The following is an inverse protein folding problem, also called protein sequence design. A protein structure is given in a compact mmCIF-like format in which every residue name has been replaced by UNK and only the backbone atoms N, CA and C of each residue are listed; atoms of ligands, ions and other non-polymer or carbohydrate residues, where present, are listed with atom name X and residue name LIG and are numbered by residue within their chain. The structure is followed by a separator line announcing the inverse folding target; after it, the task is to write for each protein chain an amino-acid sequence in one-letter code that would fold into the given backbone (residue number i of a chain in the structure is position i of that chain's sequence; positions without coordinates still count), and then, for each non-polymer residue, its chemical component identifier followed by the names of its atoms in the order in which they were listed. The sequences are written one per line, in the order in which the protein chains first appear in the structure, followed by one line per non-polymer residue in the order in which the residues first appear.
data_IF_561153263651
#
_entry.id   IF_561153263651
#
_cell.length_a   1.000
_cell.length_b   1.000
_cell.length_c   1.000
_cell.angle_alpha   90.00
_cell.angle_beta   90.00
_cell.angle_gamma   90.00
#
_symmetry.space_group_name_H-M   'P 1'
#
loop_
_entity.id
_entity.type
_entity.pdbx_description
1 polymer ?
#
# COMPACT_ATOMS: atom_id res chain seq x y z
N UNK A 1 27.93 36.27 -58.17
CA UNK A 1 27.48 36.45 -56.83
C UNK A 1 26.19 35.61 -56.87
N UNK A 2 25.99 34.50 -56.42
CA UNK A 2 25.48 32.79 -56.38
C UNK A 2 24.44 33.44 -55.48
N UNK A 3 23.35 33.54 -55.33
CA UNK A 3 21.86 33.78 -54.65
C UNK A 3 22.05 32.63 -53.56
N UNK A 4 22.14 32.34 -52.49
CA UNK A 4 21.72 31.60 -51.68
C UNK A 4 19.88 31.44 -51.56
N UNK A 5 19.43 30.01 -51.58
CA UNK A 5 18.48 29.84 -51.40
C UNK A 5 18.11 29.36 -50.22
N UNK A 6 17.25 30.02 -49.13
CA UNK A 6 17.00 29.45 -47.84
C UNK A 6 15.94 28.90 -47.64
N UNK A 7 16.57 27.43 -47.18
CA UNK A 7 15.44 26.35 -47.45
C UNK A 7 14.78 26.50 -46.50
N UNK A 8 13.72 26.87 -46.70
CA UNK A 8 12.43 27.05 -45.50
C UNK A 8 12.61 25.71 -44.29
N UNK A 9 13.20 25.99 -42.65
CA UNK A 9 13.12 24.45 -42.24
C UNK A 9 11.94 24.21 -42.19
N UNK A 10 10.91 23.38 -42.87
CA UNK A 10 9.55 22.51 -42.86
C UNK A 10 9.10 22.83 -41.62
N UNK A 11 7.86 23.56 -41.40
CA UNK A 11 7.60 23.65 -39.67
C UNK A 11 6.69 22.58 -39.75
N UNK A 12 7.24 21.21 -38.75
CA UNK A 12 6.41 19.88 -38.44
C UNK A 12 5.20 20.60 -37.54
N UNK A 13 4.20 20.56 -37.97
CA UNK A 13 2.82 20.56 -37.32
C UNK A 13 2.38 19.35 -37.25
N UNK A 14 1.50 19.15 -35.99
CA UNK A 14 1.01 18.04 -35.32
C UNK A 14 -0.66 18.13 -35.08
N UNK A 15 -1.16 17.34 -35.98
CA UNK A 15 -2.53 17.51 -36.30
C UNK A 15 -3.47 16.31 -35.65
N UNK A 16 -4.41 16.54 -35.49
CA UNK A 16 -5.24 15.22 -34.72
C UNK A 16 -6.42 14.77 -35.98
N UNK A 17 -6.71 13.32 -36.74
CA UNK A 17 -7.40 13.50 -38.17
C UNK A 17 -9.03 13.02 -37.59
N UNK A 18 -8.76 12.37 -37.01
CA UNK A 18 -10.03 10.81 -36.60
C UNK A 18 -10.18 11.02 -34.96
N UNK A 19 -11.61 10.65 -34.46
CA UNK A 19 -11.90 10.07 -33.31
C UNK A 19 -12.67 8.40 -33.39
N UNK A 20 -12.63 8.07 -32.42
CA UNK A 20 -12.75 6.49 -32.44
C UNK A 20 -13.94 6.58 -31.25
N UNK A 21 -14.95 6.35 -30.90
CA UNK A 21 -15.96 6.80 -30.18
C UNK A 21 -16.27 4.62 -29.99
N UNK A 22 -16.38 4.28 -28.43
CA UNK A 22 -16.96 2.88 -28.60
C UNK A 22 -17.81 2.92 -27.75
N UNK A 23 -19.05 2.23 -27.61
CA UNK A 23 -19.97 1.98 -26.40
C UNK A 23 -19.88 1.19 -26.01
N UNK A 24 -20.40 0.59 -24.16
CA UNK A 24 -20.16 -0.03 -23.74
C UNK A 24 -21.39 -0.19 -23.20
N UNK A 25 -21.98 -1.76 -22.80
CA UNK A 25 -23.30 -2.21 -21.81
C UNK A 25 -23.08 -1.67 -20.65
N UNK A 26 -24.36 -1.03 -19.84
CA UNK A 26 -24.35 -0.91 -18.71
C UNK A 26 -24.11 -2.10 -17.89
N UNK A 27 -23.73 -2.05 -16.92
CA UNK A 27 -23.76 -3.54 -16.02
C UNK A 27 -23.43 -2.99 -14.43
N UNK A 28 -24.15 -3.50 -13.67
CA UNK A 28 -23.89 -3.67 -12.19
C UNK A 28 -22.34 -3.33 -11.58
N UNK A 29 -21.67 -2.41 -11.47
CA UNK A 29 -20.77 -2.25 -10.58
C UNK A 29 -20.45 -2.56 -9.28
N UNK A 30 -19.34 -2.17 -8.71
CA UNK A 30 -18.94 -2.35 -7.25
C UNK A 30 -18.26 -1.23 -6.99
N UNK A 31 -17.93 -0.13 -7.29
CA UNK A 31 -17.53 1.19 -6.91
C UNK A 31 -18.74 1.69 -5.75
N UNK A 32 -18.22 2.01 -4.76
CA UNK A 32 -19.55 2.34 -3.73
C UNK A 32 -19.65 4.12 -3.76
N UNK A 33 -19.14 4.37 -4.74
CA UNK A 33 -19.23 6.25 -5.11
C UNK A 33 -20.53 6.42 -5.37
N UNK A 34 -20.88 7.85 -4.98
CA UNK A 34 -22.47 8.15 -4.73
C UNK A 34 -22.56 7.96 -3.43
N UNK A 35 -24.05 8.62 -3.49
CA UNK A 35 -24.52 8.88 -1.72
C UNK A 35 -25.59 7.74 -1.63
N UNK A 36 -26.09 6.96 -2.47
CA UNK A 36 -27.24 6.09 -2.07
C UNK A 36 -26.98 4.73 -3.75
N UNK A 37 -27.84 3.85 -3.53
CA UNK A 37 -28.16 2.83 -4.68
C UNK A 37 -27.19 2.20 -4.62
N UNK A 38 -27.59 1.27 -6.28
CA UNK A 38 -27.10 0.64 -6.95
C UNK A 38 -25.74 1.35 -7.36
N UNK A 39 -24.34 1.18 -7.73
CA UNK A 39 -23.14 1.56 -8.50
C UNK A 39 -23.58 0.79 -9.61
N UNK A 40 -23.66 1.50 -11.16
CA UNK A 40 -23.45 1.25 -12.35
C UNK A 40 -21.98 1.43 -13.00
N UNK A 41 -21.33 0.60 -14.01
CA UNK A 41 -20.63 0.19 -14.44
C UNK A 41 -20.26 -0.11 -16.05
N UNK A 42 -19.54 0.37 -16.65
CA UNK A 42 -19.48 -0.31 -18.45
C UNK A 42 -18.64 -1.67 -18.07
N UNK A 43 -19.39 -2.37 -19.47
CA UNK A 43 -18.47 -3.64 -19.28
C UNK A 43 -17.33 -3.42 -20.10
N UNK A 44 -16.58 -4.61 -19.86
CA UNK A 44 -15.43 -4.46 -20.94
C UNK A 44 -15.05 -4.99 -22.06
N UNK A 45 -16.59 -5.61 -22.66
CA UNK A 45 -16.55 -5.40 -23.91
C UNK A 45 -17.42 -4.72 -24.52
N UNK A 46 -16.96 -4.13 -25.93
CA UNK A 46 -17.74 -2.84 -26.93
C UNK A 46 -18.93 -3.62 -27.15
N UNK A 47 -20.14 -2.94 -27.29
CA UNK A 47 -20.74 -3.30 -28.01
C UNK A 47 -21.17 -3.13 -29.66
N UNK A 48 -20.78 -1.71 -29.65
CA UNK A 48 -20.44 -0.64 -30.90
C UNK A 48 -18.89 0.13 -30.72
N UNK A 49 -18.56 0.34 -32.19
CA UNK A 49 -17.88 1.08 -32.95
C UNK A 49 -18.36 2.53 -33.60
N UNK A 50 -17.63 3.69 -33.44
CA UNK A 50 -17.75 4.34 -34.85
C UNK A 50 -16.27 5.26 -34.67
N UNK A 51 -16.38 5.45 -35.94
CA UNK A 51 -14.54 6.96 -36.43
C UNK A 51 -15.41 7.68 -37.43
N UNK A 52 -15.38 9.10 -36.78
CA UNK A 52 -15.17 10.33 -37.37
C UNK A 52 -14.44 10.77 -37.46
N UNK A 53 -14.43 12.18 -38.39
CA UNK A 53 -13.43 13.29 -38.39
C UNK A 53 -13.60 14.08 -37.07
N UNK A 54 -12.04 15.02 -36.46
CA UNK A 54 -12.34 15.94 -34.96
C UNK A 54 -13.21 16.89 -35.57
N UNK A 55 -13.24 17.39 -36.92
CA UNK A 55 -13.95 18.44 -36.95
C UNK A 55 -15.29 18.12 -36.82
N UNK A 56 -15.91 16.87 -37.41
CA UNK A 56 -17.45 17.13 -37.04
C UNK A 56 -17.61 16.84 -35.88
N UNK A 57 -16.96 16.01 -34.85
CA UNK A 57 -17.26 15.45 -33.40
C UNK A 57 -17.11 16.96 -32.86
N UNK A 58 -15.81 17.72 -33.04
CA UNK A 58 -16.57 19.39 -32.35
C UNK A 58 -17.38 19.74 -32.74
N UNK A 59 -17.82 20.00 -33.52
CA UNK A 59 -18.53 20.60 -34.68
C UNK A 59 -20.36 20.30 -33.72
N UNK A 60 -20.31 19.43 -33.45
CA UNK A 60 -21.88 18.78 -32.85
C UNK A 60 -21.29 18.96 -31.13
N UNK A 61 -20.45 18.81 -30.61
CA UNK A 61 -20.47 18.66 -29.08
C UNK A 61 -21.15 19.79 -28.42
N UNK A 62 -21.46 19.06 -27.41
CA UNK A 62 -22.48 20.31 -26.20
C UNK A 62 -21.70 20.82 -25.64
N UNK A 63 -22.12 21.62 -24.79
CA UNK A 63 -20.92 23.00 -24.15
C UNK A 63 -20.54 21.89 -22.84
N UNK A 64 -19.31 21.98 -22.07
CA UNK A 64 -18.82 21.01 -21.18
C UNK A 64 -19.76 21.29 -19.57
N UNK A 65 -20.07 19.99 -19.44
CA UNK A 65 -20.65 19.68 -18.09
C UNK A 65 -20.30 20.58 -16.86
N UNK A 66 -21.23 21.39 -16.17
CA UNK A 66 -21.14 21.38 -15.28
C UNK A 66 -21.06 20.65 -13.69
N UNK A 67 -20.16 20.57 -12.66
CA UNK A 67 -20.06 19.63 -11.79
C UNK A 67 -21.74 18.80 -11.40
N UNK A 68 -22.37 19.60 -11.21
CA UNK A 68 -23.70 19.26 -10.52
C UNK A 68 -24.34 18.05 -11.86
N UNK A 69 -24.10 18.37 -13.19
CA UNK A 69 -24.00 17.69 -13.79
C UNK A 69 -23.70 16.35 -14.37
N UNK A 70 -22.60 16.55 -13.52
CA UNK A 70 -21.97 15.01 -13.96
C UNK A 70 -22.16 13.89 -12.73
N UNK A 71 -22.89 14.43 -11.30
CA UNK A 71 -23.71 13.29 -10.73
C UNK A 71 -24.71 13.22 -10.66
N UNK A 72 -24.69 11.48 -11.57
CA UNK A 72 -25.42 10.87 -11.68
C UNK A 72 -26.59 10.61 -10.71
N UNK A 73 -28.01 11.34 -10.68
CA UNK A 73 -28.84 10.52 -9.36
C UNK A 73 -28.83 9.12 -9.44
N UNK A 74 -29.68 8.75 -8.14
CA UNK A 74 -29.70 6.90 -7.53
C UNK A 74 -30.97 6.59 -8.45
N UNK A 75 -31.60 7.55 -8.76
CA UNK A 75 -32.91 7.23 -9.75
C UNK A 75 -32.50 6.52 -11.20
N UNK A 76 -31.59 7.72 -11.71
CA UNK A 76 -31.22 7.42 -12.89
C UNK A 76 -30.82 6.55 -13.22
N UNK A 77 -29.71 6.15 -12.20
CA UNK A 77 -28.93 5.12 -12.23
C UNK A 77 -29.77 3.57 -12.09
N UNK A 78 -30.95 3.67 -11.36
CA UNK A 78 -31.73 2.85 -11.02
C UNK A 78 -32.81 1.85 -12.17
N UNK A 79 -32.88 3.32 -13.21
CA UNK A 79 -33.33 3.33 -14.56
C UNK A 79 -32.72 2.54 -15.41
N UNK A 80 -31.68 2.84 -15.20
CA UNK A 80 -30.12 2.59 -15.91
C UNK A 80 -30.36 0.95 -16.52
N UNK A 81 -29.87 0.53 -15.38
CA UNK A 81 -29.90 -1.33 -14.47
C UNK A 81 -31.15 -1.74 -14.76
N UNK A 82 -32.41 -0.98 -14.99
CA UNK A 82 -33.49 -1.70 -15.22
C UNK A 82 -34.06 -1.94 -16.85
N UNK A 83 -33.66 -0.68 -17.49
CA UNK A 83 -33.23 -0.58 -19.10
C UNK A 83 -32.08 -1.94 -19.32
N UNK A 84 -30.86 -2.06 -18.93
CA UNK A 84 -30.08 -3.24 -19.21
C UNK A 84 -30.80 -4.41 -18.86
N UNK A 85 -32.11 -4.74 -18.13
CA UNK A 85 -32.56 -6.00 -18.00
C UNK A 85 -32.22 -6.39 -15.82
N UNK A 86 -31.62 -5.76 -15.46
CA UNK A 86 -31.47 -6.13 -14.07
C UNK A 86 -33.06 -6.25 -13.31
N UNK A 87 -32.91 -7.09 -12.47
CA UNK A 87 -34.35 -7.58 -11.78
C UNK A 87 -34.39 -6.70 -10.93
N UNK A 88 -35.13 -5.81 -10.17
CA UNK A 88 -35.40 -5.35 -8.76
C UNK A 88 -34.61 -5.81 -7.82
N UNK A 89 -34.17 -7.56 -7.53
CA UNK A 89 -33.74 -8.29 -6.80
C UNK A 89 -32.52 -8.13 -6.51
N UNK A 90 -31.60 -8.28 -8.04
CA UNK A 90 -29.93 -8.01 -7.98
C UNK A 90 -29.78 -6.23 -7.76
N UNK A 91 -30.85 -5.38 -7.72
CA UNK A 91 -29.79 -3.83 -7.94
C UNK A 91 -30.10 -3.59 -6.55
N UNK A 92 -31.38 -4.42 -5.14
CA UNK A 92 -30.93 -4.61 -4.32
C UNK A 92 -29.78 -5.27 -3.60
N UNK A 93 -29.41 -6.08 -4.20
CA UNK A 93 -28.13 -6.84 -3.51
C UNK A 93 -26.83 -6.16 -3.52
N UNK A 94 -26.77 -5.84 -5.09
CA UNK A 94 -25.99 -4.29 -5.30
C UNK A 94 -25.71 -3.48 -4.37
N UNK A 95 -27.09 -2.53 -4.04
CA UNK A 95 -27.34 -1.62 -3.17
C UNK A 95 -26.45 -2.38 -1.79
N UNK A 96 -27.05 -3.37 -1.30
CA UNK A 96 -26.81 -3.85 -0.45
C UNK A 96 -25.13 -3.80 -0.13
N UNK A 97 -24.35 -4.89 -1.08
CA UNK A 97 -22.87 -4.42 -1.03
C UNK A 97 -22.71 -3.10 -1.05
N UNK A 98 -22.83 -1.99 -2.61
CA UNK A 98 -22.25 -0.63 -1.90
C UNK A 98 -22.62 0.03 -0.72
N UNK A 99 -23.58 -0.27 0.10
CA UNK A 99 -23.82 0.02 1.23
C UNK A 99 -23.30 -0.42 2.73
N UNK A 100 -22.48 -1.65 2.63
CA UNK A 100 -21.67 -2.02 3.52
C UNK A 100 -20.34 -1.50 2.76
N UNK A 101 -19.71 -1.41 2.04
CA UNK A 101 -18.54 -0.65 1.51
C UNK A 101 -18.54 0.81 1.97
N UNK A 102 -19.42 1.65 1.51
CA UNK A 102 -19.61 3.08 2.05
C UNK A 102 -19.54 3.42 3.34
N UNK A 103 -20.15 1.88 4.61
CA UNK A 103 -20.28 2.13 5.77
C UNK A 103 -18.83 1.64 6.67
N UNK A 104 -18.26 0.65 5.60
CA UNK A 104 -16.61 0.77 5.77
C UNK A 104 -16.22 1.88 5.73
N UNK A 105 -15.98 2.47 4.85
CA UNK A 105 -15.29 3.77 4.67
C UNK A 105 -15.35 4.85 5.47
N UNK A 106 -16.67 5.13 5.43
CA UNK A 106 -17.18 5.98 6.81
C UNK A 106 -16.61 5.62 7.83
N UNK A 107 -16.59 4.37 8.30
CA UNK A 107 -15.75 4.22 9.75
C UNK A 107 -14.23 4.52 9.54
N UNK A 108 -13.64 3.80 8.32
CA UNK A 108 -12.14 4.30 8.14
C UNK A 108 -11.58 5.70 8.16
N UNK A 109 -12.87 7.00 7.45
CA UNK A 109 -12.32 8.15 7.93
C UNK A 109 -12.85 8.62 9.03
N UNK A 110 -13.74 8.44 9.75
CA UNK A 110 -13.91 8.37 11.48
C UNK A 110 -12.62 7.94 11.82
N UNK A 111 -11.74 6.68 11.88
CA UNK A 111 -11.00 6.00 12.67
C UNK A 111 -9.25 6.75 12.27
N UNK A 112 -9.43 7.63 10.96
CA UNK A 112 -8.15 8.29 10.26
C UNK A 112 -7.75 9.12 11.10
N UNK A 113 -8.60 10.05 12.11
CA UNK A 113 -8.60 11.22 12.69
C UNK A 113 -8.16 10.15 14.01
N UNK A 114 -8.54 9.20 14.24
CA UNK A 114 -8.58 8.38 15.81
C UNK A 114 -7.47 7.09 16.03
N UNK A 115 -6.28 7.01 15.04
CA UNK A 115 -5.43 6.27 14.56
C UNK A 115 -4.53 6.03 15.90
N UNK A 116 -4.22 6.94 17.03
CA UNK A 116 -3.78 7.17 18.01
C UNK A 116 -4.35 6.22 18.94
N UNK A 117 -5.69 7.20 19.07
CA UNK A 117 -6.40 6.14 19.94
C UNK A 117 -6.70 4.93 19.84
N UNK A 118 -6.91 4.08 18.28
CA UNK A 118 -6.87 2.88 18.18
C UNK A 118 -5.76 2.12 18.51
N UNK A 119 -4.61 2.57 17.90
CA UNK A 119 -3.66 1.94 18.33
C UNK A 119 -3.54 1.65 20.02
N UNK A 120 -3.66 3.01 20.78
CA UNK A 120 -3.43 2.77 22.13
C UNK A 120 -4.97 1.75 22.92
N UNK A 121 -5.30 1.95 22.28
CA UNK A 121 -6.67 1.26 22.47
C UNK A 121 -6.88 -0.93 22.15
N UNK A 122 -6.23 -0.59 21.36
CA UNK A 122 -5.35 -2.47 20.82
C UNK A 122 -4.52 -2.94 21.62
N UNK A 123 -3.42 -2.06 21.93
CA UNK A 123 -2.56 -1.97 23.10
C UNK A 123 -2.91 -2.39 24.30
N UNK A 124 -3.87 -1.46 24.63
CA UNK A 124 -4.65 -2.19 26.28
C UNK A 124 -5.29 -3.43 26.18
N UNK A 125 -6.25 -3.71 24.91
CA UNK A 125 -6.26 -4.79 25.09
C UNK A 125 -6.15 -6.41 24.69
N UNK A 126 -4.66 -6.04 24.02
CA UNK A 126 -3.52 -6.97 24.26
C UNK A 126 -2.74 -6.91 25.77
N UNK A 127 -2.78 -5.90 26.21
CA UNK A 127 -2.40 -5.73 27.65
C UNK A 127 -3.08 -6.75 28.14
N UNK A 128 -4.48 -6.60 28.66
CA UNK A 128 -5.74 -6.98 29.21
C UNK A 128 -5.59 -8.69 29.10
N UNK A 129 -5.39 -9.10 27.49
CA UNK A 129 -5.52 -10.48 27.24
C UNK A 129 -4.23 -11.33 27.31
N UNK A 130 -3.16 -10.22 27.60
CA UNK A 130 -2.16 -10.68 28.29
C UNK A 130 -2.05 -10.98 29.56
N UNK A 131 -2.47 -10.16 30.55
CA UNK A 131 -2.84 -10.58 31.87
C UNK A 131 -3.92 -11.49 32.03
N UNK A 132 -4.78 -11.56 31.59
CA UNK A 132 -6.30 -12.49 32.00
C UNK A 132 -6.16 -13.76 31.29
N UNK A 133 -6.39 -13.79 30.28
CA UNK A 133 -6.48 -14.46 28.99
C UNK A 133 -4.71 -15.90 29.11
N UNK A 134 -3.82 -14.78 28.89
CA UNK A 134 -2.67 -15.84 28.32
C UNK A 134 -1.81 -15.57 29.87
N UNK A 135 -2.26 -15.15 30.63
CA UNK A 135 -1.16 -15.01 31.95
C UNK A 135 -0.03 -16.13 31.92
N UNK A 136 -0.98 -17.49 32.29
CA UNK A 136 0.18 -18.60 32.12
C UNK A 136 1.19 -18.82 31.43
N UNK A 137 0.88 -18.10 30.32
CA UNK A 137 1.44 -18.50 29.01
C UNK A 137 2.92 -17.55 29.09
N UNK A 138 2.34 -16.30 29.18
CA UNK A 138 3.12 -15.16 29.47
C UNK A 138 4.56 -15.24 30.76
N UNK A 139 3.65 -16.14 31.50
CA UNK A 139 4.61 -16.27 32.81
C UNK A 139 5.86 -17.13 32.31
N UNK A 140 5.40 -18.22 31.57
CA UNK A 140 6.20 -18.79 31.07
C UNK A 140 7.77 -18.35 30.14
N UNK A 141 7.15 -17.40 28.77
CA UNK A 141 7.99 -16.86 28.66
C UNK A 141 8.84 -15.98 28.88
N UNK A 142 8.33 -15.31 29.69
CA UNK A 142 9.38 -14.37 30.64
C UNK A 142 10.04 -15.07 31.33
N UNK A 143 10.09 -16.10 31.78
CA UNK A 143 11.16 -17.45 32.41
C UNK A 143 11.79 -17.72 31.83
N UNK A 144 11.94 -17.97 30.04
CA UNK A 144 12.57 -18.12 28.97
C UNK A 144 13.55 -17.11 28.85
N UNK A 145 12.85 -15.94 28.54
CA UNK A 145 13.54 -14.95 28.36
C UNK A 145 14.71 -14.46 29.19
N UNK A 146 13.97 -14.48 30.21
CA UNK A 146 15.36 -14.19 31.40
C UNK A 146 16.21 -15.23 31.54
N UNK A 147 16.12 -16.62 31.15
CA UNK A 147 17.27 -17.43 31.05
C UNK A 147 18.09 -16.92 30.00
N UNK A 148 17.43 -16.74 29.18
CA UNK A 148 18.21 -16.23 27.72
C UNK A 148 19.05 -15.42 28.42
N UNK A 149 18.57 -14.29 29.02
CA UNK A 149 19.35 -12.93 28.97
C UNK A 149 20.21 -13.34 29.83
N UNK A 150 20.27 -14.12 31.17
CA UNK A 150 21.10 -14.69 31.67
C UNK A 150 22.25 -15.50 31.24
N UNK A 151 21.98 -16.26 30.27
CA UNK A 151 22.89 -17.07 29.71
C UNK A 151 23.29 -15.79 28.62
N UNK A 152 22.82 -14.94 27.69
CA UNK A 152 23.98 -14.08 27.37
C UNK A 152 25.06 -12.66 27.69
N UNK A 153 24.31 -12.74 29.26
CA UNK A 153 25.30 -11.48 30.06
C UNK A 153 26.40 -12.54 30.87
N UNK A 154 26.31 -13.63 30.87
CA UNK A 154 27.84 -14.76 31.59
C UNK A 154 28.09 -14.98 30.55
N UNK A 155 27.40 -15.34 28.73
CA UNK A 155 28.70 -15.35 27.72
C UNK A 155 29.54 -14.20 27.51
N UNK A 156 28.99 -12.69 27.96
CA UNK A 156 29.97 -11.82 27.69
C UNK A 156 30.50 -11.36 28.22
N UNK A 157 30.28 -11.54 29.79
CA UNK A 157 31.17 -11.52 31.03
C UNK A 157 32.44 -12.24 30.62
N UNK A 158 32.17 -13.62 30.46
CA UNK A 158 33.18 -14.95 29.86
C UNK A 158 33.60 -14.33 28.61
N UNK A 159 33.33 -13.56 27.72
CA UNK A 159 34.23 -13.19 26.35
C UNK A 159 34.98 -12.28 26.99
N UNK A 160 34.57 -11.13 28.01
CA UNK A 160 35.25 -9.79 28.64
C UNK A 160 36.24 -10.35 29.19
N UNK A 161 36.15 -11.31 30.13
CA UNK A 161 37.41 -12.05 30.86
C UNK A 161 38.49 -12.75 29.84
N UNK A 162 37.98 -13.95 28.86
CA UNK A 162 38.89 -13.84 27.74
C UNK A 162 39.23 -12.84 27.75
N UNK A 163 38.91 -11.87 26.69
CA UNK A 163 39.63 -11.07 26.33
C UNK A 163 40.44 -10.26 27.17
N UNK A 164 40.25 -9.74 28.34
CA UNK A 164 41.39 -8.88 29.10
C UNK A 164 42.22 -10.46 29.68
N UNK A 165 42.27 -11.98 29.64
CA UNK A 165 42.96 -12.73 29.83
C UNK A 165 43.90 -12.71 28.44
N UNK A 166 43.42 -12.88 27.38
CA UNK A 166 44.42 -13.19 25.93
C UNK A 166 44.93 -11.57 25.80
N UNK A 167 44.39 -10.15 26.25
CA UNK A 167 45.10 -9.20 25.91
C UNK A 167 46.64 -9.13 27.27
N UNK A 168 46.19 -9.94 28.36
CA UNK A 168 47.56 -9.67 30.08
C UNK A 168 48.08 -11.27 29.37
N UNK A 169 48.33 -12.04 28.48
CA UNK A 169 48.73 -12.90 27.91
C UNK A 169 49.85 -12.32 26.46
N UNK A 170 49.46 -11.44 26.15
CA UNK A 170 50.09 -10.65 25.34
C UNK A 170 50.90 -9.69 25.54
N UNK A 171 50.85 -9.38 27.12
CA UNK A 171 51.49 -8.57 27.50
C UNK A 171 52.39 -8.61 28.36
N UNK A 172 52.74 -9.80 28.58
CA UNK A 172 53.73 -10.43 29.23
C UNK A 172 55.05 -9.80 28.65
N UNK A 173 56.01 -9.04 28.43
CA UNK A 173 57.33 -8.54 28.17
C UNK A 173 58.37 -9.80 27.55
N UNK A 174 58.96 -10.05 26.88
CA UNK A 174 60.09 -11.21 26.74
C UNK A 174 61.14 -10.10 27.91
N UNK A 175 61.85 -10.62 28.85
CA UNK A 175 63.20 -10.17 29.53
C UNK A 175 63.71 -11.75 28.97
N UNK A 176 64.69 -12.35 29.17
CA UNK A 176 65.88 -11.51 27.91
C UNK A 176 66.89 -11.72 29.82
N UNK A 177 68.19 -12.68 29.40
CA UNK A 177 69.62 -12.35 30.04
C UNK A 177 69.60 -12.88 31.36
N UNK A 178 70.72 -14.01 31.66
CA UNK A 178 71.85 -14.29 31.78
C UNK A 178 72.74 -15.41 32.10
N UNK A 179 73.41 -15.95 31.35
CA UNK A 179 74.83 -16.84 31.90
C UNK A 179 75.43 -16.92 33.31
N UNK A 180 75.76 -18.01 33.61
CA UNK A 180 77.29 -18.59 33.82
C UNK A 180 77.57 -19.50 34.10
N UNK A 181 78.72 -20.00 33.74
CA UNK A 181 79.25 -21.63 33.90
C UNK A 181 79.78 -21.84 34.96
N UNK A 182 79.82 -23.38 35.54
CA UNK A 182 80.96 -24.01 35.77
C UNK A 182 80.99 -25.54 36.54
N UNK A 183 81.84 -26.79 35.93
CA UNK A 183 82.58 -27.72 36.32
C UNK A 183 81.60 -28.09 37.70
N UNK A 184 81.28 -29.75 37.46
CA UNK A 184 82.70 -30.88 37.57
C UNK A 184 82.24 -32.14 39.07
N UNK A 185 82.44 -33.32 38.41
CA UNK A 185 82.67 -34.25 39.24
C UNK A 185 81.30 -34.88 39.96
N UNK A 186 80.88 -36.22 40.06
CA UNK A 186 81.77 -37.30 40.14
C UNK A 186 80.86 -37.76 39.04
#
# INVERSE_FOLDING_TARGET
IKSKQDVSAGRVEVSFGTVEIREYPIIVGDNPGGKRGAPVSIDWEYQSSATMHLEEYEADRPPRRTGTEIIMPSSVREQMLRSAGYSRGEIQVATKHANIARARRKRTEELMNLSNLQEMTEKLKRSTMNAVVRRGRKKKEREYIKKALEVHNMKAESMEKAAETMHRLRGSPKSASKSVDTTSSD
#
